data_IF_632258379790
#
_entry.id   IF_632258379790
#
_cell.length_a   1.000
_cell.length_b   1.000
_cell.length_c   1.000
_cell.angle_alpha   90.00
_cell.angle_beta   90.00
_cell.angle_gamma   90.00
#
_symmetry.space_group_name_H-M   'P 1'
#
loop_
_entity.id
_entity.type
_entity.pdbx_description
1 polymer ?
#
# COMPACT_ATOMS: atom_id res chain seq x y z
N UNK A 1 -7.81 9.52 6.32
CA UNK A 1 -6.95 10.38 4.83
C UNK A 1 -6.21 8.65 4.30
N UNK A 2 -6.41 8.28 3.16
CA UNK A 2 -5.69 7.07 2.51
C UNK A 2 -4.24 7.54 1.97
N UNK A 3 -3.42 6.31 1.99
CA UNK A 3 -2.15 6.99 1.74
C UNK A 3 -2.09 7.58 0.34
N UNK A 4 -2.18 6.93 -0.87
CA UNK A 4 -2.82 7.57 -1.97
C UNK A 4 -3.07 9.04 -1.70
N UNK A 5 -4.30 9.35 -1.26
CA UNK A 5 -4.59 11.06 -1.68
C UNK A 5 -3.46 11.45 -0.33
N UNK A 6 -2.93 11.30 0.10
CA UNK A 6 -1.97 11.52 1.07
C UNK A 6 -0.31 12.23 0.10
N UNK A 7 -0.04 11.19 -1.26
CA UNK A 7 0.90 11.45 -2.00
C UNK A 7 0.60 12.06 -2.90
N UNK A 8 -1.07 12.40 -3.20
CA UNK A 8 -1.17 13.25 -4.23
C UNK A 8 -1.02 14.87 -3.92
N UNK A 9 -1.81 15.05 -3.01
CA UNK A 9 -2.30 16.10 -2.44
C UNK A 9 -0.99 16.84 -1.31
N UNK A 10 -0.35 16.32 -0.64
CA UNK A 10 1.02 16.62 0.31
C UNK A 10 2.33 16.44 -0.62
N UNK A 11 2.44 15.04 -1.31
CA UNK A 11 3.45 14.99 -1.93
C UNK A 11 3.48 15.27 -2.94
N UNK A 12 2.39 16.24 -3.55
CA UNK A 12 2.42 16.56 -4.85
C UNK A 12 2.53 15.73 -6.25
N UNK A 13 2.32 14.50 -6.21
CA UNK A 13 2.83 13.62 -7.20
C UNK A 13 1.61 13.25 -8.24
N UNK A 14 2.72 12.90 -9.52
CA UNK A 14 1.48 12.94 -10.42
C UNK A 14 0.43 11.84 -10.52
N UNK A 15 -0.62 11.84 -10.43
CA UNK A 15 -1.81 10.49 -10.57
C UNK A 15 -1.65 9.87 -11.37
N UNK A 16 -1.11 10.04 -12.45
CA UNK A 16 -0.71 8.98 -13.50
C UNK A 16 0.03 7.99 -13.44
N UNK A 17 1.00 8.37 -12.30
CA UNK A 17 1.99 7.73 -12.31
C UNK A 17 1.44 6.19 -11.16
N UNK A 18 0.54 6.51 -10.55
CA UNK A 18 -0.12 4.92 -9.39
C UNK A 18 -1.13 4.45 -9.91
N UNK A 19 -0.84 2.96 -9.21
CA UNK A 19 -1.65 1.83 -9.71
C UNK A 19 -2.18 1.33 -7.65
N UNK A 20 -3.21 1.04 -7.72
CA UNK A 20 -3.91 0.72 -6.16
C UNK A 20 -4.54 -0.38 -6.27
N UNK A 21 -4.40 -1.17 -5.74
CA UNK A 21 -5.41 -2.54 -4.95
C UNK A 21 -5.56 -2.57 -3.79
N UNK A 22 -6.85 -3.49 -3.32
CA UNK A 22 -7.12 -3.41 -1.96
C UNK A 22 -7.30 -5.29 -1.66
N UNK A 23 -6.40 -5.65 -1.46
CA UNK A 23 -6.87 -6.72 -0.84
C UNK A 23 -7.61 -7.87 0.18
N UNK A 24 -7.72 -6.78 1.23
CA UNK A 24 -8.79 -6.83 2.33
C UNK A 24 -7.43 -7.92 3.46
N UNK A 25 -7.91 -9.32 3.53
CA UNK A 25 -8.33 -10.25 4.66
C UNK A 25 -7.22 -11.69 3.43
N UNK A 26 -7.56 -11.27 2.13
CA UNK A 26 -6.62 -12.35 1.77
C UNK A 26 -5.19 -12.32 1.53
N UNK A 27 -4.38 -11.68 1.51
CA UNK A 27 -3.03 -12.04 1.81
C UNK A 27 -2.18 -11.35 3.69
N UNK A 28 -2.59 -12.01 4.75
CA UNK A 28 -2.39 -11.93 5.61
C UNK A 28 -0.65 -11.90 5.74
N UNK A 29 0.02 -11.46 6.87
CA UNK A 29 1.39 -11.59 6.83
C UNK A 29 2.02 -11.80 8.06
N UNK A 30 0.75 -11.72 9.26
CA UNK A 30 0.74 -12.37 10.84
C UNK A 30 -0.38 -13.10 10.72
N UNK A 31 -0.23 -13.52 12.37
CA UNK A 31 -2.01 -15.01 12.88
C UNK A 31 -2.64 -13.43 13.01
N UNK A 32 -4.50 -14.13 12.40
CA UNK A 32 -5.34 -13.08 12.69
C UNK A 32 -5.63 -13.48 14.36
N UNK A 33 -5.50 -14.59 14.46
CA UNK A 33 -6.05 -14.79 16.08
C UNK A 33 -5.56 -13.86 17.25
N UNK A 34 -3.83 -13.57 16.88
CA UNK A 34 -3.20 -12.39 17.58
C UNK A 34 -3.91 -11.19 17.31
N UNK A 35 -3.19 -10.16 18.80
CA UNK A 35 -3.52 -8.48 18.61
C UNK A 35 -2.50 -8.18 17.57
N UNK A 36 -0.96 -8.49 17.57
CA UNK A 36 -0.06 -8.26 17.16
C UNK A 36 -0.22 -9.02 15.59
N UNK A 37 -0.49 -9.80 15.12
CA UNK A 37 -0.72 -10.40 14.22
C UNK A 37 -2.22 -9.61 13.22
N UNK A 38 -3.13 -9.31 13.39
CA UNK A 38 -4.00 -8.42 13.06
C UNK A 38 -3.29 -7.00 12.99
N UNK A 39 -2.46 -6.25 14.13
CA UNK A 39 -2.10 -4.92 13.74
C UNK A 39 -1.01 -4.56 12.32
N UNK A 40 0.00 -5.98 12.37
CA UNK A 40 1.01 -6.40 11.00
C UNK A 40 -0.03 -6.42 9.71
N UNK A 41 -1.22 -7.05 9.76
CA UNK A 41 -1.87 -7.72 8.50
C UNK A 41 -2.52 -6.12 8.24
N UNK A 42 -3.17 -4.89 8.91
CA UNK A 42 -3.61 -3.89 8.49
C UNK A 42 -2.39 -2.76 8.02
N UNK A 43 -1.90 -3.48 6.75
CA UNK A 43 -0.79 -2.45 6.39
C UNK A 43 -0.85 -1.81 4.85
N UNK A 44 -0.45 -1.11 4.61
CA UNK A 44 -0.21 -0.76 2.75
C UNK A 44 0.90 -0.65 1.95
N UNK A 45 1.14 -1.59 1.46
CA UNK A 45 2.39 -2.28 0.65
C UNK A 45 2.46 -0.81 0.13
N UNK A 46 4.04 -0.25 -0.79
CA UNK A 46 4.29 0.61 -1.89
C UNK A 46 5.75 0.28 -2.62
N UNK A 47 5.23 -0.22 -3.68
CA UNK A 47 6.06 -1.14 -4.51
C UNK A 47 6.70 -0.36 -5.57
N UNK A 48 7.61 0.46 -5.75
CA UNK A 48 7.95 1.25 -6.75
C UNK A 48 8.79 0.38 -8.10
N UNK A 49 8.41 0.62 -9.09
CA UNK A 49 8.80 -0.12 -10.30
C UNK A 49 9.13 1.19 -10.91
N UNK A 50 10.90 0.35 -11.56
CA UNK A 50 11.54 1.23 -12.08
C UNK A 50 11.28 0.65 -13.43
N UNK A 51 11.24 1.35 -14.74
CA UNK A 51 10.94 1.20 -16.19
C UNK A 51 12.69 0.62 -16.24
N UNK A 52 13.01 -0.08 -16.32
CA UNK A 52 14.49 -0.23 -17.49
C UNK A 52 14.41 -0.20 -18.66
N UNK A 53 14.56 1.56 -19.29
CA UNK A 53 15.06 1.38 -20.12
C UNK A 53 16.54 0.77 -21.16
N UNK A 54 15.59 -0.27 -21.98
CA UNK A 54 16.79 -0.80 -22.71
C UNK A 54 17.83 0.57 -23.83
#
# INVERSE_FOLDING_TARGET
MSVLRFFLEVGDLNPAGFQYAGYADTRPTGDNATMEGRQKNRRVEITVLRQLKE
#
